data_IF_800858852854
#
_entry.id   IF_800858852854
#
_cell.length_a   1.000
_cell.length_b   1.000
_cell.length_c   1.000
_cell.angle_alpha   90.00
_cell.angle_beta   90.00
_cell.angle_gamma   90.00
#
_symmetry.space_group_name_H-M   'P 1'
#
loop_
_entity.id
_entity.type
_entity.pdbx_description
1 polymer ?
#
# COMPACT_ATOMS: atom_id res chain seq x y z
N UNK A 1 -32.77 24.65 -0.20
CA UNK A 1 -31.32 24.38 -0.63
C UNK A 1 -30.61 24.89 1.08
N UNK A 2 -30.30 24.27 1.01
CA UNK A 2 -29.21 23.87 2.09
C UNK A 2 -28.03 23.00 2.09
N UNK A 3 -26.76 23.30 1.64
CA UNK A 3 -25.16 22.60 1.70
C UNK A 3 -24.78 21.81 2.20
N UNK A 4 -24.61 20.64 1.25
CA UNK A 4 -24.20 19.14 1.97
C UNK A 4 -22.40 19.38 2.11
N UNK A 5 -21.89 20.17 3.32
CA UNK A 5 -20.88 19.81 3.63
C UNK A 5 -20.08 19.45 5.00
N UNK A 6 -20.58 18.67 5.77
CA UNK A 6 -20.67 18.87 6.70
C UNK A 6 -20.98 17.18 7.86
N UNK A 7 -20.28 16.28 6.86
CA UNK A 7 -20.02 14.82 7.16
C UNK A 7 -19.11 14.15 7.21
N UNK A 8 -17.48 14.82 7.38
CA UNK A 8 -16.05 14.38 7.06
C UNK A 8 -15.04 15.09 8.33
N UNK A 9 -15.79 15.40 8.90
CA UNK A 9 -14.56 16.47 10.26
C UNK A 9 -15.19 15.27 11.70
N UNK A 10 -14.90 14.22 11.76
CA UNK A 10 -15.36 13.52 12.91
C UNK A 10 -13.84 12.64 13.78
N UNK A 11 -13.84 13.45 15.01
CA UNK A 11 -12.74 12.96 15.62
C UNK A 11 -12.02 11.78 15.81
N UNK A 12 -12.73 10.67 15.32
CA UNK A 12 -12.06 9.24 15.04
C UNK A 12 -11.63 9.15 13.85
N UNK A 13 -11.50 9.53 13.23
CA UNK A 13 -10.82 10.18 11.14
C UNK A 13 -8.96 10.64 11.79
N UNK A 14 -9.67 11.26 12.82
CA UNK A 14 -8.09 11.76 13.26
C UNK A 14 -7.49 11.08 14.45
N UNK A 15 -8.11 10.57 14.83
CA UNK A 15 -7.71 9.74 15.79
C UNK A 15 -6.80 8.54 15.36
N UNK A 16 -7.24 7.89 14.25
CA UNK A 16 -6.90 6.91 13.53
C UNK A 16 -5.35 7.20 12.97
N UNK A 17 -5.24 8.73 12.26
CA UNK A 17 -3.82 9.24 12.23
C UNK A 17 -2.59 9.38 12.83
N UNK A 18 -3.25 9.86 14.28
CA UNK A 18 -2.29 9.82 15.73
C UNK A 18 -2.26 8.68 15.84
N UNK A 19 -2.73 7.78 16.22
CA UNK A 19 -2.65 6.73 17.15
C UNK A 19 -1.59 5.62 16.16
N UNK A 20 -1.32 5.72 14.48
CA UNK A 20 -0.28 5.84 13.88
C UNK A 20 0.86 5.97 13.95
N UNK A 21 0.50 7.69 14.61
CA UNK A 21 1.83 8.60 14.68
C UNK A 21 2.67 8.02 16.30
N UNK A 22 2.22 7.06 17.10
CA UNK A 22 2.79 7.42 18.56
C UNK A 22 2.75 5.88 19.05
N UNK A 23 2.80 5.04 17.84
CA UNK A 23 2.79 4.04 19.37
C UNK A 23 3.99 2.94 18.48
N UNK A 24 4.79 3.12 17.51
CA UNK A 24 5.91 2.17 16.95
C UNK A 24 7.02 2.79 16.24
N UNK A 25 7.96 2.80 17.26
CA UNK A 25 9.14 3.41 16.70
C UNK A 25 10.26 2.13 16.72
N UNK A 26 9.78 0.98 16.06
CA UNK A 26 10.83 0.23 15.22
C UNK A 26 10.23 0.83 13.46
N UNK A 27 10.91 1.75 13.44
CA UNK A 27 10.73 2.91 12.04
C UNK A 27 9.61 2.45 10.94
N UNK A 28 8.71 2.65 10.64
CA UNK A 28 7.86 2.06 9.69
C UNK A 28 8.49 2.00 8.61
N UNK A 29 9.49 2.54 8.39
CA UNK A 29 10.97 2.00 7.03
C UNK A 29 11.61 0.41 7.62
N UNK A 30 11.71 0.50 8.76
CA UNK A 30 12.44 -1.48 9.14
C UNK A 30 11.25 -1.64 8.95
N UNK A 31 9.83 -1.88 9.09
CA UNK A 31 8.68 -2.42 8.68
C UNK A 31 7.98 -2.67 7.36
N UNK A 32 8.42 -2.10 6.80
CA UNK A 32 7.92 -1.52 5.48
C UNK A 32 9.24 -1.92 4.34
N UNK A 33 10.04 -1.46 4.26
CA UNK A 33 11.50 -1.86 3.38
C UNK A 33 12.61 -2.41 4.25
N UNK A 34 12.92 -2.41 4.96
CA UNK A 34 14.07 -2.86 5.85
C UNK A 34 14.72 -4.17 6.30
N UNK A 35 13.36 -5.28 5.72
CA UNK A 35 13.81 -6.75 5.33
C UNK A 35 13.52 -7.17 4.13
N UNK A 36 14.16 -8.41 4.01
CA UNK A 36 14.30 -9.05 2.56
C UNK A 36 12.67 -9.66 2.01
N UNK A 37 12.16 -10.01 3.43
CA UNK A 37 10.36 -10.48 2.83
C UNK A 37 9.69 -9.52 2.09
N UNK A 38 9.97 -8.14 2.86
CA UNK A 38 9.13 -6.83 2.37
C UNK A 38 9.75 -6.08 0.94
N UNK A 39 10.71 -6.08 0.37
CA UNK A 39 11.40 -5.61 -0.38
C UNK A 39 11.52 -6.94 -1.32
N UNK A 40 10.50 -7.92 -1.73
CA UNK A 40 10.74 -9.28 -2.28
C UNK A 40 9.13 -8.83 -2.68
N UNK A 41 8.23 -8.90 -1.75
CA UNK A 41 6.88 -8.60 -1.63
C UNK A 41 7.46 -7.03 -2.14
N UNK A 42 7.71 -5.95 -2.33
CA UNK A 42 7.55 -5.00 -3.27
C UNK A 42 7.85 -5.11 -4.68
N UNK A 43 8.73 -5.75 -4.65
CA UNK A 43 9.24 -6.15 -6.52
C UNK A 43 8.64 -7.09 -6.72
N UNK A 44 7.73 -8.10 -6.74
CA UNK A 44 6.99 -8.75 -6.72
C UNK A 44 5.43 -8.22 -7.36
N UNK A 45 5.21 -7.41 -6.40
CA UNK A 45 4.13 -6.46 -6.97
C UNK A 45 4.33 -5.23 -7.75
N UNK A 46 5.82 -4.16 -7.70
CA UNK A 46 6.15 -3.60 -8.98
C UNK A 46 6.02 -4.12 -10.37
N UNK A 47 6.68 -5.02 -10.54
CA UNK A 47 6.88 -6.35 -11.65
C UNK A 47 5.22 -6.79 -11.99
N UNK A 48 4.41 -6.37 -11.91
CA UNK A 48 2.90 -6.58 -12.17
C UNK A 48 2.61 -5.60 -13.32
N UNK A 49 3.26 -4.13 -12.61
CA UNK A 49 3.11 -2.66 -13.21
C UNK A 49 4.08 -2.78 -14.24
N UNK A 50 5.22 -3.20 -14.53
CA UNK A 50 6.51 -3.01 -15.01
C UNK A 50 7.29 -2.00 -14.38
N UNK A 51 7.13 -1.83 -12.88
CA UNK A 51 7.75 -0.66 -11.94
C UNK A 51 9.07 -1.62 -11.24
N UNK A 52 9.28 -3.06 -11.22
CA UNK A 52 10.40 -3.40 -10.63
C UNK A 52 11.62 -2.86 -10.05
N UNK A 53 12.19 -2.06 -11.28
CA UNK A 53 13.03 -1.24 -11.21
C UNK A 53 13.11 -0.03 -9.85
N UNK A 54 11.71 -0.19 -9.60
CA UNK A 54 11.77 1.38 -8.51
C UNK A 54 11.49 0.17 -7.05
N UNK A 55 11.77 -0.95 -6.67
CA UNK A 55 11.59 -0.95 -5.60
C UNK A 55 12.31 -0.73 -4.63
N UNK A 56 11.81 -0.49 -3.23
CA UNK A 56 13.06 0.24 -2.54
C UNK A 56 14.12 -0.82 -2.04
N UNK A 57 15.04 0.30 -1.84
CA UNK A 57 16.75 -0.83 -1.81
C UNK A 57 16.61 -1.32 -0.20
N UNK A 58 17.67 -1.38 0.24
CA UNK A 58 18.01 -1.83 1.82
C UNK A 58 18.04 -0.56 2.06
N UNK A 59 17.81 -0.11 3.45
CA UNK A 59 17.92 1.16 4.27
C UNK A 59 17.46 2.35 3.90
N UNK A 60 16.48 2.31 2.63
CA UNK A 60 16.06 3.28 2.01
C UNK A 60 14.09 3.29 3.06
N UNK A 61 14.54 5.05 3.60
CA UNK A 61 13.52 4.94 4.38
C UNK A 61 11.86 4.52 3.20
N UNK A 62 10.73 4.60 3.59
CA UNK A 62 9.51 4.44 2.64
C UNK A 62 8.77 5.43 2.51
N UNK A 63 8.96 6.49 3.34
CA UNK A 63 8.37 7.35 3.01
C UNK A 63 9.02 8.58 1.85
N UNK A 64 10.05 8.63 1.60
CA UNK A 64 11.32 8.88 1.02
C UNK A 64 10.99 8.17 -0.27
N UNK A 65 11.84 6.75 -0.24
CA UNK A 65 11.02 5.93 -1.07
C UNK A 65 9.61 6.15 -2.08
N UNK A 66 8.88 6.16 -1.35
CA UNK A 66 7.50 6.26 -1.77
C UNK A 66 7.22 7.53 -2.75
N UNK A 67 7.54 8.85 -2.01
CA UNK A 67 8.08 9.95 -2.90
C UNK A 67 8.49 10.07 -4.20
N UNK A 68 9.75 9.51 -3.61
CA UNK A 68 10.56 9.65 -5.62
C UNK A 68 10.21 8.91 -6.72
N UNK A 69 9.92 7.04 -6.34
CA UNK A 69 8.68 6.43 -6.87
C UNK A 69 7.95 6.61 -7.55
N UNK A 70 6.95 8.23 -6.75
CA UNK A 70 6.09 8.49 -7.48
C UNK A 70 6.16 9.76 -8.45
N UNK A 71 7.42 10.55 -8.35
CA UNK A 71 7.90 11.11 -9.13
C UNK A 71 8.11 10.42 -10.41
N UNK A 72 8.58 9.70 -10.49
CA UNK A 72 8.83 8.38 -11.95
C UNK A 72 8.02 7.82 -12.23
N UNK A 73 6.72 7.92 -11.65
CA UNK A 73 5.07 7.12 -12.15
C UNK A 73 4.85 8.10 -13.02
N UNK A 74 4.37 8.29 -14.43
CA UNK A 74 3.84 8.64 -15.30
C UNK A 74 2.07 9.48 -14.38
N UNK A 75 1.92 10.92 -14.31
CA UNK A 75 0.79 11.68 -13.51
C UNK A 75 -0.60 11.00 -13.79
N UNK A 76 -0.98 10.22 -14.64
CA UNK A 76 -2.15 9.87 -14.82
C UNK A 76 -2.08 8.74 -14.11
N UNK A 77 -1.27 7.64 -13.61
CA UNK A 77 -0.98 6.51 -13.12
C UNK A 77 -0.86 6.81 -11.31
N UNK A 78 -0.41 8.17 -11.35
CA UNK A 78 0.14 8.01 -9.42
C UNK A 78 -0.78 7.89 -8.65
N UNK A 79 -2.25 7.77 -9.13
CA UNK A 79 -3.64 7.69 -8.28
C UNK A 79 -3.39 6.71 -8.08
N UNK A 80 -3.32 5.60 -9.00
CA UNK A 80 -3.55 4.02 -9.13
C UNK A 80 -2.29 3.30 -8.05
N UNK A 81 -1.64 4.06 -8.66
CA UNK A 81 -0.09 3.41 -7.98
C UNK A 81 -0.26 4.12 -6.14
N UNK A 82 -0.06 5.11 -5.85
CA UNK A 82 -0.60 5.82 -4.27
C UNK A 82 -1.49 4.66 -3.71
N UNK A 83 -2.53 4.06 -4.45
CA UNK A 83 -3.67 3.17 -3.59
C UNK A 83 -2.71 1.96 -3.59
N UNK A 84 -2.06 1.52 -4.45
CA UNK A 84 -1.43 -0.10 -4.29
C UNK A 84 -0.19 0.22 -3.49
N UNK A 85 0.49 1.22 -3.01
CA UNK A 85 1.63 1.66 -2.26
C UNK A 85 0.85 1.50 -0.83
N UNK A 86 -0.67 1.84 -0.77
CA UNK A 86 -1.27 1.98 0.79
C UNK A 86 -1.23 0.81 0.67
N UNK A 87 -2.23 -0.68 -0.19
CA UNK A 87 -2.50 -1.73 0.02
C UNK A 87 -1.84 -2.66 0.41
N UNK A 88 -0.44 -2.29 -0.06
CA UNK A 88 0.71 -3.46 -0.36
C UNK A 88 1.15 -3.38 1.26
N UNK A 89 1.41 -1.77 1.52
CA UNK A 89 2.02 -1.29 3.13
C UNK A 89 1.24 -2.23 4.31
N UNK A 90 -0.64 -1.68 4.06
CA UNK A 90 -1.79 -2.57 5.03
C UNK A 90 -1.37 -3.71 5.05
N UNK A 91 -1.35 -4.52 4.09
CA UNK A 91 -1.23 -6.14 4.01
C UNK A 91 0.21 -6.91 4.74
N UNK A 92 0.83 -6.04 4.34
CA UNK A 92 2.68 -6.63 4.60
C UNK A 92 2.53 -6.11 6.31
N UNK A 93 1.90 -4.77 7.26
CA UNK A 93 1.40 -4.74 8.26
C UNK A 93 0.81 -5.53 8.75
N UNK A 94 -0.69 -6.19 7.77
CA UNK A 94 -1.21 -7.18 8.83
C UNK A 94 -1.02 -8.81 8.99
N UNK A 95 0.30 -8.61 8.13
CA UNK A 95 1.27 -10.26 7.71
C UNK A 95 2.03 -10.10 9.12
N UNK A 96 2.67 -8.78 9.31
CA UNK A 96 3.21 -9.07 10.43
C UNK A 96 2.83 -9.57 11.95
N UNK A 97 1.87 -8.45 11.80
CA UNK A 97 0.87 -8.86 12.94
C UNK A 97 0.26 -10.51 13.36
N UNK A 98 0.18 -11.02 12.11
CA UNK A 98 0.03 -12.75 12.30
C UNK A 98 1.29 -13.30 12.67
N UNK A 99 2.16 -12.79 12.45
CA UNK A 99 3.37 -13.49 12.49
C UNK A 99 3.80 -13.39 14.43
N UNK A 100 3.26 -12.26 14.41
CA UNK A 100 3.49 -11.86 16.23
C UNK A 100 2.35 -12.59 17.19
N UNK A 101 1.22 -12.42 16.54
CA UNK A 101 0.17 -12.72 17.60
C UNK A 101 0.16 -14.25 17.47
N UNK A 102 -0.06 -14.91 16.06
CA UNK A 102 -0.83 -16.30 15.47
C UNK A 102 0.76 -17.54 14.81
N UNK A 103 2.22 -16.98 15.41
CA UNK A 103 3.35 -17.26 14.77
C UNK A 103 3.36 -18.32 13.20
N UNK A 104 2.31 -17.89 12.53
CA UNK A 104 1.95 -18.19 10.91
C UNK A 104 2.53 -16.91 10.25
N UNK A 105 3.02 -16.62 9.47
CA UNK A 105 2.79 -16.03 7.84
C UNK A 105 3.21 -16.36 6.53
N UNK A 106 2.30 -16.12 5.96
CA UNK A 106 2.63 -16.19 4.05
C UNK A 106 4.23 -15.85 4.01
N UNK A 107 4.64 -16.29 2.75
CA UNK A 107 5.64 -16.19 1.90
C UNK A 107 5.34 -15.00 0.92
N UNK A 108 7.15 -14.26 0.39
CA UNK A 108 6.40 -13.22 -0.59
C UNK A 108 5.52 -13.33 -1.85
N UNK A 109 5.83 -15.05 -1.83
CA UNK A 109 5.29 -15.34 -3.33
C UNK A 109 3.75 -15.77 -3.15
N UNK A 110 3.51 -15.86 -1.79
CA UNK A 110 1.88 -16.58 -1.97
C UNK A 110 1.68 -14.93 -1.29
N UNK A 111 2.15 -14.20 -0.70
CA UNK A 111 1.31 -12.99 -0.20
C UNK A 111 1.03 -12.17 -1.54
N UNK A 112 2.06 -11.78 -2.97
CA UNK A 112 1.85 -11.03 -3.75
C UNK A 112 0.17 -11.20 -4.68
N UNK A 113 0.05 -12.95 -4.74
CA UNK A 113 -0.82 -13.43 -5.55
C UNK A 113 -2.72 -12.96 -4.06
N UNK A 114 -2.36 -12.95 -2.95
CA UNK A 114 -3.46 -12.11 -2.28
C UNK A 114 -3.47 -10.71 -2.53
N UNK A 115 -2.45 -9.72 -2.49
CA UNK A 115 -2.36 -8.11 -2.32
C UNK A 115 -3.22 -8.31 -4.02
N UNK A 116 -2.23 -8.91 -4.72
CA UNK A 116 -3.30 -8.83 -6.53
C UNK A 116 -4.62 -8.86 -6.21
N UNK A 117 -5.45 -10.00 -5.71
CA UNK A 117 -6.68 -10.04 -5.60
C UNK A 117 -7.57 -9.23 -4.83
N UNK A 118 -6.75 -8.43 -4.07
CA UNK A 118 -7.53 -7.32 -3.10
C UNK A 118 -7.77 -5.73 -3.78
N UNK A 119 -6.40 -5.92 -4.99
CA UNK A 119 -6.55 -4.90 -5.55
C UNK A 119 -7.52 -4.76 -6.74
N UNK A 120 -7.90 -6.16 -7.19
CA UNK A 120 -9.04 -6.18 -7.72
C UNK A 120 -10.26 -6.36 -7.69
N UNK A 121 -10.53 -6.69 -6.63
CA UNK A 121 -11.76 -6.09 -5.43
C UNK A 121 -12.11 -5.12 -5.17
N UNK A 122 -10.88 -4.27 -4.59
CA UNK A 122 -11.29 -2.64 -4.75
C UNK A 122 -11.55 -2.16 -5.89
N UNK A 123 -10.94 -2.28 -7.27
CA UNK A 123 -11.03 -2.22 -8.76
C UNK A 123 -12.51 -2.22 -8.81
N UNK A 124 -13.18 -3.74 -8.94
CA UNK A 124 -14.68 -3.58 -8.46
C UNK A 124 -15.60 -3.06 -7.89
N UNK A 125 -15.18 -2.76 -6.73
CA UNK A 125 -15.90 -1.67 -5.84
C UNK A 125 -15.87 -0.43 -6.42
N UNK A 126 -15.59 -0.57 -7.54
CA UNK A 126 -14.96 1.57 -7.77
C UNK A 126 -14.11 2.27 -7.72
N UNK A 127 -13.45 1.55 -7.01
CA UNK A 127 -11.76 2.50 -7.03
C UNK A 127 -11.27 2.38 -8.47
N UNK A 128 -12.09 3.31 -9.50
CA UNK A 128 -11.66 3.76 -10.39
C UNK A 128 -10.18 3.95 -11.23
N UNK A 129 -9.26 4.63 -9.68
CA UNK A 129 -7.68 4.54 -9.88
C UNK A 129 -7.19 3.20 -10.35
N UNK A 130 -7.21 2.55 -9.38
CA UNK A 130 -7.03 1.18 -9.29
C UNK A 130 -7.52 0.29 -10.56
N UNK A 131 -8.42 0.29 -11.01
CA UNK A 131 -9.00 0.32 -12.13
C UNK A 131 -8.30 0.44 -13.54
N UNK A 132 -8.13 1.64 -13.51
CA UNK A 132 -7.33 2.03 -14.81
C UNK A 132 -5.87 1.76 -14.63
N UNK A 133 -5.21 1.74 -13.61
CA UNK A 133 -4.00 1.19 -13.30
C UNK A 133 -3.74 -0.54 -13.92
N UNK A 134 -4.73 -1.38 -13.22
CA UNK A 134 -5.06 -2.75 -13.52
C UNK A 134 -5.51 -2.99 -14.97
N UNK A 135 -5.91 -1.98 -15.56
CA UNK A 135 -6.55 -2.70 -16.99
C UNK A 135 -8.16 -3.03 -16.91
N UNK A 136 -8.41 -2.74 -16.03
CA UNK A 136 -10.18 -3.25 -15.98
C UNK A 136 -10.69 -2.14 -16.29
N UNK A 137 -11.68 -2.72 -17.31
CA UNK A 137 -13.00 -1.99 -17.49
C UNK A 137 -13.95 -2.06 -16.79
N UNK A 138 -14.48 -0.76 -16.19
CA UNK A 138 -15.28 -0.50 -15.51
C UNK A 138 -16.64 -0.49 -16.33
N UNK A 139 -17.60 -1.35 -16.19
CA UNK A 139 -19.15 -0.89 -16.88
C UNK A 139 -19.70 0.34 -17.65
#
# INVERSE_FOLDING_TARGET
>A
MRNSKTLQDGPLGKRWVRDITHAQVETLDHLLTGCVFNRETWFRILRCFQLDGLAPQAEQPFAEWWTDTRKQVAKVRRKGFDSIVWLVAWLIWRERNRRVHQRSALQPVALAPVIMEEARLWARAGFVALASLLGIRLF
#
